data_IF_857829420123
#
_entry.id   IF_857829420123
#
_cell.length_a   1.000
_cell.length_b   1.000
_cell.length_c   1.000
_cell.angle_alpha   90.00
_cell.angle_beta   90.00
_cell.angle_gamma   90.00
#
_symmetry.space_group_name_H-M   'P 1'
#
loop_
_entity.id
_entity.type
_entity.pdbx_description
1 polymer ?
#
# COMPACT_ATOMS: atom_id res chain seq x y z
N UNK A 1 -2.21 10.06 7.84
CA UNK A 1 -3.01 10.42 6.56
C UNK A 1 -3.19 8.85 5.85
N UNK A 2 -4.32 8.08 5.71
CA UNK A 2 -4.60 6.86 4.96
C UNK A 2 -3.81 6.67 3.96
N UNK A 3 -3.54 4.84 3.99
CA UNK A 3 -2.68 4.48 2.77
C UNK A 3 -3.62 4.26 1.69
N UNK A 4 -4.39 5.15 0.79
CA UNK A 4 -5.24 4.94 -0.39
C UNK A 4 -4.35 3.84 -1.38
N UNK A 5 -3.01 4.15 -1.58
CA UNK A 5 -2.68 3.00 -2.29
C UNK A 5 -2.60 1.63 -2.12
N UNK A 6 -2.51 1.43 -0.87
CA UNK A 6 -2.28 -0.15 -0.48
C UNK A 6 -3.87 -0.32 -0.64
N UNK A 7 -4.60 0.44 -0.48
CA UNK A 7 -6.53 -0.01 -0.14
C UNK A 7 -6.40 -0.19 -1.23
N UNK A 8 -6.62 0.53 -2.60
CA UNK A 8 -6.48 0.32 -3.49
C UNK A 8 -5.79 -0.94 -4.40
N UNK A 9 -5.27 -1.10 -4.36
CA UNK A 9 -4.10 -2.41 -4.68
C UNK A 9 -4.62 -3.74 -4.41
N UNK A 10 -5.05 -3.70 -2.54
CA UNK A 10 -5.71 -4.72 -1.79
C UNK A 10 -6.97 -5.37 -2.89
N UNK A 11 -8.23 -4.20 -2.64
CA UNK A 11 -9.36 -4.19 -3.48
C UNK A 11 -9.24 -4.58 -4.87
N UNK A 12 -8.17 -4.41 -5.79
CA UNK A 12 -8.03 -4.24 -7.18
C UNK A 12 -7.68 -6.10 -7.35
N UNK A 13 -7.19 -6.33 -5.95
CA UNK A 13 -6.86 -8.14 -5.73
C UNK A 13 -7.86 -9.03 -5.35
N UNK A 14 -8.69 -8.35 -5.72
CA UNK A 14 -10.07 -8.60 -4.60
C UNK A 14 -9.78 -9.43 -2.94
N UNK A 15 -8.48 -8.72 -2.50
CA UNK A 15 -8.23 -9.49 -0.98
C UNK A 15 -8.84 -9.12 -0.24
N UNK A 16 -9.53 -9.56 0.91
CA UNK A 16 -9.73 -8.98 2.59
C UNK A 16 -8.42 -8.51 2.87
N UNK A 17 -8.46 -7.91 4.38
CA UNK A 17 -7.19 -7.42 5.41
C UNK A 17 -6.76 -8.93 5.68
N UNK A 18 -7.26 -9.69 6.49
CA UNK A 18 -6.68 -10.67 6.61
C UNK A 18 -5.75 -11.88 5.87
N UNK A 19 -6.68 -11.95 4.05
CA UNK A 19 -5.81 -12.79 3.34
C UNK A 19 -4.86 -11.67 2.62
N UNK A 20 -4.79 -10.62 2.71
CA UNK A 20 -3.71 -9.73 2.64
C UNK A 20 -2.73 -9.54 3.62
N UNK A 21 -2.87 -10.14 4.80
CA UNK A 21 -2.16 -10.25 5.97
C UNK A 21 -1.27 -11.62 6.16
N UNK A 22 -2.58 -12.08 6.05
CA UNK A 22 -1.75 -13.95 5.54
C UNK A 22 -0.27 -14.10 4.52
N UNK A 23 -0.66 -13.50 3.64
CA UNK A 23 0.49 -13.24 2.61
C UNK A 23 1.53 -12.66 2.51
N UNK A 24 1.30 -11.54 3.68
CA UNK A 24 2.41 -10.72 4.20
C UNK A 24 3.42 -10.82 5.29
N UNK A 25 2.92 -12.16 6.06
CA UNK A 25 2.87 -12.54 7.63
C UNK A 25 3.36 -11.65 8.65
N UNK A 26 1.13 -10.95 8.54
CA UNK A 26 1.21 -9.84 9.50
C UNK A 26 -0.07 -10.55 10.21
N UNK A 27 -0.43 -9.28 11.11
CA UNK A 27 -1.79 -9.69 11.28
C UNK A 27 -2.96 -9.09 10.94
N UNK A 28 -4.39 -9.28 10.82
CA UNK A 28 -5.17 -8.83 10.19
C UNK A 28 -5.10 -7.01 10.62
N UNK A 29 -5.32 -6.38 12.04
CA UNK A 29 -5.30 -5.46 12.70
C UNK A 29 -4.15 -4.84 12.29
N UNK A 30 -2.62 -5.27 12.34
CA UNK A 30 -1.85 -4.60 11.54
C UNK A 30 -2.14 -4.17 10.35
N UNK A 31 -2.47 -5.10 9.24
CA UNK A 31 -3.04 -4.66 8.39
C UNK A 31 -3.98 -3.47 8.18
N UNK A 32 -4.99 -3.20 9.22
CA UNK A 32 -6.22 -2.24 8.92
C UNK A 32 -5.59 -1.06 9.64
N UNK A 33 -4.83 -0.85 10.68
CA UNK A 33 -3.55 -0.21 10.95
C UNK A 33 -2.70 0.63 10.13
N UNK A 34 -2.35 -0.13 9.45
CA UNK A 34 -1.22 0.46 8.09
C UNK A 34 -2.49 1.37 7.09
N UNK A 35 -3.10 0.49 6.79
CA UNK A 35 -4.34 0.94 5.92
C UNK A 35 -4.92 2.81 6.51
N UNK A 36 -5.09 2.41 7.91
CA UNK A 36 -5.59 3.75 8.23
C UNK A 36 -4.55 4.44 8.86
N UNK A 37 -2.93 4.67 7.95
CA UNK A 37 -1.97 5.78 9.01
C UNK A 37 -1.98 5.46 10.24
N UNK A 38 -2.56 4.83 11.09
CA UNK A 38 -2.40 4.77 12.26
C UNK A 38 -0.87 3.80 12.78
N UNK A 39 -0.45 3.58 11.91
CA UNK A 39 0.66 2.68 12.55
C UNK A 39 1.52 2.68 10.57
N UNK A 40 2.86 2.92 11.18
CA UNK A 40 3.92 2.60 10.01
C UNK A 40 4.63 1.04 10.11
N UNK A 41 4.58 0.91 9.02
CA UNK A 41 5.35 -0.62 8.81
C UNK A 41 6.74 -0.76 8.93
N UNK A 42 7.31 -1.73 9.21
CA UNK A 42 8.88 -1.26 9.58
C UNK A 42 9.53 -1.80 7.92
N UNK A 43 10.62 -1.49 7.94
CA UNK A 43 11.17 -1.59 6.42
C UNK A 43 11.25 -3.16 5.49
N UNK A 44 11.32 -4.09 7.10
CA UNK A 44 11.06 -5.98 6.46
C UNK A 44 9.13 -5.78 5.69
N UNK A 45 8.73 -5.07 6.55
CA UNK A 45 6.93 -5.44 6.11
C UNK A 45 6.88 -4.74 4.92
N UNK A 46 7.38 -3.01 4.66
CA UNK A 46 7.34 -2.55 3.80
C UNK A 46 7.75 -3.11 2.11
N UNK A 47 8.70 -3.56 2.38
CA UNK A 47 9.64 -4.41 1.22
C UNK A 47 8.59 -5.92 0.49
N UNK A 48 7.65 -6.71 2.03
CA UNK A 48 6.83 -7.74 2.04
C UNK A 48 6.06 -7.10 1.23
N UNK A 49 4.80 -6.19 2.01
CA UNK A 49 3.92 -5.87 0.71
C UNK A 49 4.16 -4.97 -0.41
N UNK A 50 5.28 -4.49 -0.61
CA UNK A 50 5.83 -3.88 -2.16
C UNK A 50 5.29 -5.08 -3.09
N UNK A 51 6.53 -6.20 -2.54
CA UNK A 51 6.67 -7.12 -3.58
C UNK A 51 5.45 -7.95 -3.84
N UNK A 52 4.77 -8.45 -2.90
CA UNK A 52 3.39 -8.99 -2.88
C UNK A 52 2.55 -8.11 -4.04
N UNK A 53 2.36 -6.63 -4.19
CA UNK A 53 1.54 -6.19 -5.27
C UNK A 53 2.38 -5.75 -6.37
N UNK A 54 4.02 -6.23 -6.52
CA UNK A 54 4.67 -6.24 -7.38
C UNK A 54 5.04 -4.68 -7.89
N UNK A 55 5.07 -3.72 -6.83
CA UNK A 55 5.70 -2.52 -7.03
C UNK A 55 6.70 -1.94 -5.99
N UNK A 56 6.99 -0.81 -6.39
CA UNK A 56 8.20 -0.01 -5.18
C UNK A 56 7.91 0.48 -4.20
N UNK A 57 8.69 -0.23 -2.97
CA UNK A 57 8.27 0.71 -1.69
C UNK A 57 8.09 2.55 -2.04
N UNK A 58 9.24 3.36 -2.74
CA UNK A 58 8.72 4.42 -3.19
C UNK A 58 7.23 5.02 -3.08
N UNK A 59 7.02 4.04 -4.11
CA UNK A 59 5.76 4.58 -4.99
C UNK A 59 4.70 4.23 -3.50
N UNK A 60 4.89 3.09 -2.90
CA UNK A 60 3.94 2.91 -2.04
C UNK A 60 3.39 3.30 -0.90
N UNK A 61 4.63 4.11 -0.37
CA UNK A 61 4.70 4.35 0.84
C UNK A 61 5.31 5.80 1.41
N UNK A 62 5.56 6.75 0.28
CA UNK A 62 6.79 7.54 0.29
C UNK A 62 6.50 8.70 -1.04
N UNK A 63 6.25 8.07 -1.99
CA UNK A 63 5.79 9.26 -3.32
C UNK A 63 4.59 10.38 -3.04
N UNK A 64 4.35 11.51 -2.66
CA UNK A 64 3.29 12.16 -2.63
C UNK A 64 3.00 12.32 -3.99
N UNK A 65 1.15 12.08 -4.15
CA UNK A 65 0.74 12.77 -5.25
C UNK A 65 0.63 14.19 -5.27
N UNK A 66 1.57 14.27 -5.47
CA UNK A 66 1.43 16.13 -6.53
C UNK A 66 0.17 16.09 -7.41
N UNK A 67 -0.81 16.25 -6.91
CA UNK A 67 -1.93 16.29 -7.93
C UNK A 67 -1.94 17.39 -9.41
N UNK A 68 -0.56 17.99 -9.51
CA UNK A 68 -0.78 18.43 -10.50
C UNK A 68 0.12 17.89 -12.16
N UNK A 69 0.34 16.62 -11.99
CA UNK A 69 0.95 15.65 -13.20
C UNK A 69 0.28 15.33 -13.87
N UNK A 70 -1.21 15.25 -14.01
CA UNK A 70 -1.96 14.95 -15.01
C UNK A 70 -2.34 15.64 -16.10
N UNK A 71 -1.49 17.22 -16.13
CA UNK A 71 -1.85 18.00 -17.76
C UNK A 71 -0.47 17.96 -18.88
N UNK A 72 -0.14 16.57 -18.70
CA UNK A 72 1.00 16.66 -19.41
C UNK A 72 1.58 15.27 -20.46
N UNK A 73 0.84 14.66 -20.51
CA UNK A 73 0.79 13.21 -21.16
C UNK A 73 -0.46 12.84 -22.59
N UNK A 74 -0.47 14.60 -23.09
CA UNK A 74 -0.82 13.99 -24.53
C UNK A 74 0.04 14.68 -25.65
N UNK A 75 1.13 14.48 -25.72
CA UNK A 75 2.34 14.49 -27.22
C UNK A 75 2.72 13.79 -27.72
#
# INVERSE_FOLDING_TARGET
>A
MKNDRMIALRDSNNLTQEQLAEAVGLSQSMIAHIEAGRKEPSKKFKISIAKHFNVSVEWLFYEEINDQKSLFYVS
#
